data_IF_566895403311
#
_entry.id   IF_566895403311
#
_cell.length_a   1.000
_cell.length_b   1.000
_cell.length_c   1.000
_cell.angle_alpha   90.00
_cell.angle_beta   90.00
_cell.angle_gamma   90.00
#
_symmetry.space_group_name_H-M   'P 1'
#
loop_
_entity.id
_entity.type
_entity.pdbx_description
1 polymer ?
#
# COMPACT_ATOMS: atom_id res chain seq x y z
N UNK A 1 6.89 -32.28 -20.70
CA UNK A 1 7.59 -32.19 -19.09
C UNK A 1 9.05 -31.49 -18.69
N UNK A 2 8.98 -30.61 -18.63
CA UNK A 2 10.33 -30.12 -17.78
C UNK A 2 10.30 -29.52 -16.64
N UNK A 3 10.54 -30.09 -15.75
CA UNK A 3 10.99 -29.89 -14.32
C UNK A 3 11.74 -28.27 -14.72
N UNK A 4 11.18 -27.13 -13.50
CA UNK A 4 11.68 -26.35 -13.64
C UNK A 4 12.31 -26.60 -11.49
N UNK A 5 13.00 -26.60 -11.29
CA UNK A 5 13.24 -26.58 -10.10
C UNK A 5 13.43 -24.85 -9.53
N UNK A 6 13.13 -24.89 -8.28
CA UNK A 6 12.83 -23.19 -7.58
C UNK A 6 14.15 -22.93 -7.03
N UNK A 7 14.97 -21.74 -8.10
CA UNK A 7 16.08 -21.36 -8.03
C UNK A 7 15.71 -20.53 -6.77
N UNK A 8 17.01 -21.17 -5.73
CA UNK A 8 17.00 -20.59 -4.28
C UNK A 8 18.32 -19.76 -5.06
N UNK A 9 18.07 -17.97 -5.62
CA UNK A 9 19.27 -17.04 -5.64
C UNK A 9 19.56 -16.91 -4.42
N UNK A 10 21.03 -17.67 -3.85
CA UNK A 10 21.80 -16.76 -2.79
C UNK A 10 23.15 -16.09 -3.79
N UNK A 11 23.12 -15.06 -4.26
CA UNK A 11 24.17 -14.41 -4.81
C UNK A 11 24.02 -13.02 -5.64
N UNK A 12 24.62 -12.18 -4.85
CA UNK A 12 24.69 -10.85 -5.84
C UNK A 12 25.40 -10.97 -7.23
N UNK A 13 24.21 -10.83 -8.24
CA UNK A 13 25.12 -10.98 -9.82
C UNK A 13 24.82 -9.48 -10.17
N UNK A 14 26.06 -8.63 -10.97
CA UNK A 14 26.13 -7.95 -11.60
C UNK A 14 24.75 -7.08 -12.73
N UNK A 15 24.89 -6.22 -12.40
CA UNK A 15 23.86 -5.39 -13.37
C UNK A 15 24.12 -5.42 -14.85
N UNK A 16 23.90 -5.90 -15.38
CA UNK A 16 23.50 -5.95 -17.20
C UNK A 16 22.58 -5.43 -17.38
N UNK A 17 22.35 -4.13 -17.84
CA UNK A 17 21.35 -3.25 -18.78
C UNK A 17 20.59 -3.81 -19.57
N UNK A 18 19.83 -5.10 -19.80
CA UNK A 18 19.24 -4.82 -20.76
C UNK A 18 17.84 -5.92 -20.94
N UNK A 19 16.42 -5.67 -21.70
CA UNK A 19 15.35 -6.13 -21.59
C UNK A 19 14.84 -6.17 -20.03
N UNK A 20 13.22 -5.58 -19.99
CA UNK A 20 12.23 -5.54 -19.39
C UNK A 20 12.18 -7.04 -18.39
N UNK A 21 13.12 -7.66 -17.60
CA UNK A 21 13.43 -8.83 -17.38
C UNK A 21 11.51 -9.01 -16.29
N UNK A 22 10.87 -10.08 -16.53
CA UNK A 22 9.61 -10.05 -15.41
C UNK A 22 9.99 -11.35 -14.83
N UNK A 23 9.56 -10.99 -13.30
CA UNK A 23 9.71 -12.29 -12.11
C UNK A 23 8.43 -12.87 -11.79
N UNK A 24 8.17 -14.28 -12.44
CA UNK A 24 6.46 -14.49 -11.89
C UNK A 24 6.46 -15.31 -10.53
N UNK A 25 6.42 -15.06 -9.33
CA UNK A 25 5.90 -15.84 -8.31
C UNK A 25 4.87 -17.34 -8.57
N UNK A 26 4.83 -17.98 -8.99
CA UNK A 26 3.40 -18.96 -9.00
C UNK A 26 3.06 -19.96 -8.01
N UNK A 27 4.43 -19.98 -7.73
CA UNK A 27 3.95 -20.87 -6.05
C UNK A 27 4.56 -19.78 -4.80
N UNK A 28 4.54 -20.70 -3.80
CA UNK A 28 4.46 -19.52 -2.58
C UNK A 28 5.89 -19.73 -2.54
N UNK A 29 6.93 -18.29 -2.09
CA UNK A 29 7.83 -17.63 -1.88
C UNK A 29 8.40 -17.21 -1.01
N UNK A 30 9.27 -17.15 -0.07
CA UNK A 30 9.44 -16.51 1.10
C UNK A 30 10.84 -16.02 0.76
N UNK A 31 11.15 -14.14 0.66
CA UNK A 31 12.34 -13.76 0.56
C UNK A 31 12.86 -12.98 1.86
N UNK A 32 14.37 -13.45 2.24
CA UNK A 32 15.15 -12.78 2.87
C UNK A 32 15.52 -11.47 2.61
N UNK A 33 16.35 -11.64 1.64
CA UNK A 33 16.83 -10.07 0.74
C UNK A 33 17.05 -10.78 -0.67
N UNK A 34 16.75 -9.35 -1.03
CA UNK A 34 16.35 -9.89 -3.02
C UNK A 34 16.90 -8.13 -3.79
N UNK A 35 16.56 -8.09 -5.15
CA UNK A 35 16.80 -6.84 -5.70
C UNK A 35 16.30 -7.52 -7.53
N UNK A 36 14.56 -6.91 -7.75
CA UNK A 36 14.13 -7.00 -8.61
C UNK A 36 14.27 -5.35 -9.60
N UNK A 37 14.89 -5.86 -11.02
CA UNK A 37 15.08 -5.15 -11.47
C UNK A 37 13.62 -5.88 -13.12
N UNK A 38 12.51 -5.36 -12.74
CA UNK A 38 11.53 -5.17 -13.52
C UNK A 38 9.90 -6.24 -13.23
N UNK A 39 9.34 -6.05 -14.01
CA UNK A 39 8.38 -6.27 -13.27
C UNK A 39 8.11 -7.71 -12.66
N UNK A 40 7.07 -7.23 -11.50
CA UNK A 40 6.83 -8.79 -10.53
C UNK A 40 5.73 -9.28 -10.49
N UNK A 41 5.13 -10.04 -10.92
CA UNK A 41 4.11 -10.78 -11.16
C UNK A 41 3.52 -12.41 -9.70
N UNK A 42 2.56 -11.33 -8.64
CA UNK A 42 2.68 -12.27 -7.88
C UNK A 42 1.52 -13.18 -8.15
N UNK A 43 1.27 -14.08 -8.34
CA UNK A 43 -0.01 -15.27 -8.81
C UNK A 43 -0.09 -16.20 -7.82
N UNK A 44 0.68 -16.66 -6.61
CA UNK A 44 0.35 -17.41 -6.07
C UNK A 44 0.78 -16.57 -4.21
N UNK A 45 1.87 -16.46 -4.03
CA UNK A 45 2.23 -15.83 -2.50
C UNK A 45 3.91 -15.53 -2.54
N UNK A 46 3.87 -14.37 -2.19
CA UNK A 46 5.58 -13.70 -2.33
C UNK A 46 5.33 -13.39 -0.36
N UNK A 47 6.65 -13.80 0.44
CA UNK A 47 6.60 -13.42 2.04
C UNK A 47 7.89 -13.13 1.75
N UNK A 48 7.78 -11.52 1.96
CA UNK A 48 9.40 -10.61 2.69
C UNK A 48 9.26 -11.15 3.78
N UNK A 49 10.27 -11.65 5.19
CA UNK A 49 9.89 -12.26 6.38
C UNK A 49 11.62 -12.09 6.82
N UNK A 50 11.69 -12.18 8.26
CA UNK A 50 12.77 -12.19 9.51
C UNK A 50 13.95 -11.28 8.94
N UNK A 51 13.50 -9.99 8.87
CA UNK A 51 13.99 -8.71 8.43
C UNK A 51 14.66 -8.89 7.27
N UNK A 52 13.97 -9.54 6.16
CA UNK A 52 14.43 -9.43 4.91
C UNK A 52 14.18 -8.37 4.18
N UNK A 53 14.74 -8.14 3.36
CA UNK A 53 14.48 -6.78 2.15
C UNK A 53 14.36 -6.72 0.70
N UNK A 54 13.32 -6.82 0.52
CA UNK A 54 13.11 -6.65 -1.41
C UNK A 54 12.93 -5.47 -1.61
N UNK A 55 14.03 -5.30 -2.88
CA UNK A 55 13.78 -3.95 -3.43
C UNK A 55 13.49 -4.15 -5.06
N UNK A 56 12.32 -3.40 -5.16
CA UNK A 56 11.92 -3.34 -6.93
C UNK A 56 12.33 -2.03 -7.46
N UNK A 57 13.00 -2.42 -8.62
CA UNK A 57 13.56 -1.21 -9.06
C UNK A 57 12.93 -1.43 -10.62
N UNK A 58 12.46 0.54 -10.78
CA UNK A 58 11.85 0.40 -12.16
C UNK A 58 10.84 -0.37 -12.45
N UNK A 59 9.98 -0.87 -12.03
CA UNK A 59 8.91 -1.70 -12.19
C UNK A 59 7.82 -1.68 -11.48
N UNK A 60 6.13 -1.94 -12.07
CA UNK A 60 5.50 -2.47 -11.05
C UNK A 60 5.61 -3.61 -10.61
N UNK A 61 4.27 -3.90 -9.62
CA UNK A 61 4.17 -5.31 -8.87
C UNK A 61 2.99 -5.18 -9.05
N UNK A 62 2.60 -6.26 -9.88
CA UNK A 62 1.22 -7.30 -9.91
C UNK A 62 1.08 -8.41 -8.68
N UNK A 63 -0.27 -7.75 -8.12
CA UNK A 63 -1.08 -9.11 -7.27
C UNK A 63 -1.87 -9.44 -7.40
N UNK A 64 -1.63 -10.76 -7.96
CA UNK A 64 -3.10 -11.26 -8.76
C UNK A 64 -3.07 -10.55 -10.36
N UNK A 65 -1.51 -10.47 -10.77
CA UNK A 65 -1.74 -9.96 -12.05
C UNK A 65 -2.32 -10.48 -13.60
N UNK A 66 -1.81 -10.11 -14.41
CA UNK A 66 -2.22 -10.18 -16.27
C UNK A 66 -1.91 -11.55 -16.34
N UNK A 67 -1.36 -12.38 -16.11
CA UNK A 67 -0.92 -13.81 -16.92
C UNK A 67 -1.53 -14.82 -15.29
N UNK A 68 -2.30 -14.46 -14.68
CA UNK A 68 -2.80 -15.54 -13.64
C UNK A 68 -3.70 -16.25 -14.58
N UNK A 69 -3.74 -17.59 -14.95
CA UNK A 69 -4.84 -18.57 -15.69
C UNK A 69 -6.08 -18.02 -15.10
N UNK A 70 -7.16 -18.09 -16.08
CA UNK A 70 -8.53 -17.61 -15.51
C UNK A 70 -9.23 -18.85 -14.21
N UNK A 71 -8.59 -19.07 -13.74
CA UNK A 71 -8.54 -20.43 -12.26
C UNK A 71 -9.49 -19.13 -10.99
N UNK A 72 -10.55 -18.38 -11.74
CA UNK A 72 -11.84 -18.10 -11.32
C UNK A 72 -12.22 -17.79 -9.90
N UNK A 73 -11.42 -18.09 -8.64
CA UNK A 73 -11.22 -17.80 -7.00
C UNK A 73 -10.05 -18.00 -6.27
N UNK A 74 -8.76 -17.70 -6.83
CA UNK A 74 -7.35 -18.01 -6.15
C UNK A 74 -6.93 -16.32 -5.48
N UNK A 75 -6.96 -15.90 -4.46
CA UNK A 75 -6.51 -14.53 -4.16
C UNK A 75 -5.10 -15.08 -4.40
N UNK A 76 -4.31 -13.75 -4.83
CA UNK A 76 -2.88 -14.33 -4.74
C UNK A 76 -2.59 -13.10 -3.62
N UNK A 77 -1.14 -13.26 -2.71
CA UNK A 77 -0.67 -12.81 -1.19
C UNK A 77 0.54 -11.95 -1.48
N UNK A 78 0.76 -10.79 -1.34
CA UNK A 78 1.92 -10.26 -0.78
C UNK A 78 2.29 -9.67 0.45
N UNK A 79 2.84 -10.58 1.24
CA UNK A 79 2.98 -10.59 2.72
C UNK A 79 4.76 -10.08 3.24
N UNK A 80 4.15 -9.00 3.68
CA UNK A 80 5.93 -9.02 4.63
C UNK A 80 5.12 -8.63 6.29
N UNK A 81 6.03 -9.44 6.61
CA UNK A 81 5.97 -9.47 8.26
C UNK A 81 7.59 -9.25 8.81
N UNK A 82 7.46 -9.40 10.31
CA UNK A 82 8.64 -9.81 11.22
C UNK A 82 9.80 -9.42 11.33
N UNK A 83 9.78 -7.71 10.52
CA UNK A 83 10.38 -6.80 10.22
C UNK A 83 11.16 -6.52 9.19
N UNK A 84 10.16 -7.30 8.12
CA UNK A 84 10.93 -7.52 6.80
C UNK A 84 10.36 -5.91 6.23
N UNK A 85 10.91 -5.62 4.99
CA UNK A 85 11.14 -4.35 3.88
C UNK A 85 10.74 -4.55 2.56
N UNK A 86 9.92 -3.89 2.23
CA UNK A 86 9.59 -3.72 0.53
C UNK A 86 9.91 -2.59 0.20
N UNK A 87 10.48 -2.31 -0.46
CA UNK A 87 10.95 -1.04 -1.16
C UNK A 87 10.70 -0.93 -2.93
N UNK A 88 10.18 -0.07 -3.11
CA UNK A 88 9.84 0.18 -4.61
C UNK A 88 10.72 1.25 -4.87
N UNK A 89 11.59 1.70 -5.82
CA UNK A 89 12.30 2.23 -6.59
C UNK A 89 12.30 2.82 -7.80
N UNK A 90 11.84 3.78 -8.37
CA UNK A 90 11.90 4.38 -9.27
C UNK A 90 11.83 6.10 -9.37
N UNK A 91 12.05 6.31 -11.11
CA UNK A 91 11.86 7.57 -11.53
C UNK A 91 10.60 8.47 -11.78
N UNK A 92 9.48 7.18 -12.30
CA UNK A 92 8.16 7.43 -11.99
C UNK A 92 6.97 6.54 -11.50
N UNK A 93 6.41 7.14 -10.99
CA UNK A 93 4.97 6.35 -10.04
C UNK A 93 4.27 5.39 -10.78
N UNK A 94 4.15 4.97 -12.33
CA UNK A 94 3.73 4.08 -12.53
C UNK A 94 4.88 3.18 -12.14
N UNK A 95 6.13 3.16 -12.27
CA UNK A 95 7.10 2.27 -12.26
C UNK A 95 7.77 1.73 -10.82
N UNK A 96 6.31 2.43 -9.68
CA UNK A 96 6.51 2.01 -8.50
C UNK A 96 4.88 1.87 -7.62
N UNK A 97 3.68 1.22 -8.76
CA UNK A 97 2.91 0.86 -8.72
C UNK A 97 2.68 -0.56 -8.41
N UNK A 98 1.93 -0.46 -7.18
CA UNK A 98 1.37 -2.20 -6.81
C UNK A 98 -0.01 -1.88 -7.35
N UNK A 99 -0.41 -3.40 -7.94
CA UNK A 99 -1.71 -3.18 -8.20
C UNK A 99 -2.13 -4.78 -7.89
N UNK A 100 -3.61 -4.51 -7.18
CA UNK A 100 -3.97 -5.48 -6.11
C UNK A 100 -5.27 -5.90 -6.68
N UNK A 101 -5.37 -6.89 -7.58
CA UNK A 101 -6.66 -7.35 -8.17
C UNK A 101 -6.83 -7.23 -9.90
N UNK A 102 -5.56 -7.14 -10.60
CA UNK A 102 -5.67 -7.24 -12.17
C UNK A 102 -6.58 -8.23 -12.81
N UNK A 103 -6.26 -9.79 -12.43
CA UNK A 103 -6.97 -10.48 -13.05
C UNK A 103 -7.78 -11.62 -12.53
N UNK A 104 -7.06 -11.42 -10.78
CA UNK A 104 -8.00 -12.25 -9.55
C UNK A 104 -7.97 -11.88 -8.26
N UNK A 105 -8.47 -11.53 -7.72
CA UNK A 105 -8.10 -10.95 -6.32
C UNK A 105 -6.61 -11.07 -5.90
N UNK A 106 -6.63 -9.26 -5.08
CA UNK A 106 -5.32 -9.89 -4.88
C UNK A 106 -5.16 -9.33 -3.44
N UNK A 107 -4.28 -9.58 -2.52
CA UNK A 107 -4.08 -8.68 -1.32
C UNK A 107 -2.60 -8.15 -0.74
N UNK A 108 -2.67 -7.58 -0.28
CA UNK A 108 -1.65 -6.67 0.78
C UNK A 108 -1.67 -6.84 1.79
N UNK A 109 -0.23 -7.90 2.77
CA UNK A 109 -0.46 -7.89 4.14
C UNK A 109 0.25 -7.40 4.72
N UNK A 110 0.64 -6.83 5.87
CA UNK A 110 1.90 -6.26 6.72
C UNK A 110 1.88 -6.90 7.83
N UNK A 111 2.35 -7.34 8.20
CA UNK A 111 2.30 -8.08 10.17
C UNK A 111 3.77 -7.96 10.62
N UNK A 112 3.69 -6.54 11.09
CA UNK A 112 4.85 -6.28 11.57
C UNK A 112 6.38 -5.63 10.64
N UNK A 113 6.23 -5.92 9.46
CA UNK A 113 7.14 -5.34 8.54
C UNK A 113 6.88 -3.85 7.82
N UNK A 114 7.59 -3.82 6.84
CA UNK A 114 7.53 -2.03 6.20
C UNK A 114 7.12 -2.45 4.53
N UNK A 115 6.50 -1.69 4.37
CA UNK A 115 5.95 -1.21 2.60
C UNK A 115 6.92 0.68 2.38
N UNK A 116 7.78 0.91 1.46
CA UNK A 116 8.04 2.04 1.45
C UNK A 116 8.12 2.22 -0.47
N UNK A 117 7.21 3.17 -0.42
CA UNK A 117 6.84 3.57 -2.47
C UNK A 117 7.19 4.83 -2.38
N UNK A 118 7.48 5.61 -1.68
CA UNK A 118 7.70 7.20 -1.80
C UNK A 118 6.81 7.89 -2.55
N UNK A 119 6.85 8.06 -3.61
CA UNK A 119 5.88 8.39 -4.83
C UNK A 119 5.14 7.64 -5.70
N UNK A 120 5.37 6.26 -5.31
CA UNK A 120 4.55 5.09 -5.57
C UNK A 120 2.95 5.01 -5.33
N UNK A 121 2.18 4.22 -5.29
CA UNK A 121 0.53 4.18 -5.70
C UNK A 121 0.38 2.73 -5.41
N UNK A 122 -0.60 2.18 -4.45
CA UNK A 122 -1.18 1.08 -4.36
C UNK A 122 -2.99 1.12 -5.23
N UNK A 123 -3.22 0.88 -6.48
CA UNK A 123 -3.79 0.73 -7.45
C UNK A 123 -4.61 -0.34 -7.33
N UNK A 124 -6.07 -0.67 -7.12
CA UNK A 124 -6.86 -1.98 -7.21
C UNK A 124 -7.70 -1.89 -8.52
N UNK A 125 -8.10 -3.12 -8.94
CA UNK A 125 -9.04 -3.42 -10.21
C UNK A 125 -10.38 -2.91 -10.06
N UNK A 126 -11.32 -2.66 -11.08
CA UNK A 126 -12.24 -2.49 -10.55
C UNK A 126 -13.41 -3.69 -10.83
N UNK A 127 -12.62 -5.09 -11.67
CA UNK A 127 -13.67 -6.10 -11.52
C UNK A 127 -13.09 -7.45 -10.45
N UNK A 128 -12.21 -6.99 -9.73
CA UNK A 128 -11.34 -7.97 -8.39
C UNK A 128 -10.96 -7.38 -7.71
N UNK A 129 -11.56 -7.93 -6.42
CA UNK A 129 -11.40 -7.08 -5.11
C UNK A 129 -9.96 -6.76 -4.73
N UNK A 130 -9.27 -5.70 -4.52
CA UNK A 130 -8.32 -5.65 -3.70
C UNK A 130 -8.18 -5.64 -2.19
N UNK A 131 -7.22 -6.09 -1.47
CA UNK A 131 -7.46 -6.13 -0.14
C UNK A 131 -6.25 -5.92 0.42
N UNK A 132 -5.58 -4.72 1.53
CA UNK A 132 -5.04 -4.15 2.25
C UNK A 132 -5.32 -4.39 3.43
N UNK A 133 -4.29 -5.13 4.46
CA UNK A 133 -4.74 -5.67 5.72
C UNK A 133 -2.89 -5.40 6.53
N UNK A 134 -2.99 -4.82 7.48
CA UNK A 134 -1.95 -4.35 8.07
C UNK A 134 -3.06 -4.28 9.93
N UNK A 135 -1.99 -5.73 10.19
CA UNK A 135 -2.28 -6.03 11.15
C UNK A 135 -0.83 -4.79 12.53
N UNK A 136 0.59 -4.50 12.06
CA UNK A 136 1.02 -3.95 12.46
C UNK A 136 2.13 -3.26 11.19
N UNK A 137 3.01 -2.35 11.67
CA UNK A 137 4.24 -1.62 11.06
C UNK A 137 3.95 -0.80 10.28
N UNK A 138 4.83 -0.33 9.04
CA UNK A 138 4.42 0.56 8.24
C UNK A 138 4.19 0.85 6.69
N UNK A 139 3.34 1.57 6.31
CA UNK A 139 2.96 1.43 4.43
C UNK A 139 2.91 2.98 4.59
N UNK A 140 3.89 3.42 3.46
CA UNK A 140 4.32 4.87 3.03
C UNK A 140 4.18 4.75 1.79
N UNK A 141 2.75 5.30 1.11
CA UNK A 141 2.45 5.66 -0.36
C UNK A 141 2.28 7.18 -0.91
N UNK A 142 2.55 7.07 -1.81
CA UNK A 142 1.78 8.45 -2.61
C UNK A 142 0.34 8.37 -2.55
N UNK A 143 -0.85 6.68 -2.99
CA UNK A 143 -1.90 6.90 -3.14
C UNK A 143 -2.26 5.60 -2.93
N UNK A 144 -3.78 5.59 -2.42
CA UNK A 144 -4.11 3.97 -2.26
C UNK A 144 -5.16 4.61 -2.93
N UNK A 145 -5.65 3.61 -3.92
CA UNK A 145 -6.78 3.88 -5.17
C UNK A 145 -7.78 2.36 -4.86
N UNK A 146 -8.71 2.02 -4.65
CA UNK A 146 -9.23 0.52 -4.08
C UNK A 146 -10.98 0.86 -4.64
N UNK A 147 -10.84 0.68 -6.37
CA UNK A 147 -12.28 1.72 -6.81
C UNK A 147 -13.28 -0.07 -6.46
N UNK A 148 -12.85 -1.38 -6.30
CA UNK A 148 -13.98 -2.49 -6.51
C UNK A 148 -14.88 -2.31 -4.83
N UNK A 149 -16.10 -2.31 -5.25
CA UNK A 149 -16.95 -2.27 -4.23
C UNK A 149 -16.64 -3.92 -3.33
N UNK A 150 -16.31 -4.65 -3.05
CA UNK A 150 -15.80 -5.80 -2.30
C UNK A 150 -14.40 -5.18 -1.90
N UNK A 151 -13.49 -4.42 -1.64
CA UNK A 151 -12.38 -3.96 -2.07
C UNK A 151 -12.14 -3.30 -0.07
N UNK A 152 -11.34 -4.10 0.23
CA UNK A 152 -11.09 -3.39 2.21
C UNK A 152 -9.81 -2.84 1.82
N UNK A 153 -9.76 -1.67 2.85
CA UNK A 153 -8.35 -1.70 4.05
C UNK A 153 -8.50 -1.88 5.13
N UNK A 154 -8.11 -2.07 6.08
CA UNK A 154 -7.72 -2.59 7.65
C UNK A 154 -6.61 -2.61 7.96
N UNK A 155 -7.06 -1.88 9.28
CA UNK A 155 -5.52 -1.50 10.01
C UNK A 155 -6.10 -1.68 11.27
N UNK A 156 -5.16 -2.71 11.92
CA UNK A 156 -5.12 -2.66 13.79
C UNK A 156 -4.58 -2.72 14.53
N UNK A 157 -3.33 -2.32 14.01
CA UNK A 157 -2.01 -1.30 14.26
C UNK A 157 -1.51 -0.98 13.63
N UNK A 158 -0.04 0.28 13.63
CA UNK A 158 0.75 0.38 13.08
C UNK A 158 0.55 1.83 12.11
N UNK A 159 0.99 1.86 11.38
CA UNK A 159 1.16 3.41 10.85
C UNK A 159 0.76 3.13 9.25
N UNK A 160 -0.43 3.61 8.43
CA UNK A 160 -0.26 4.19 7.15
C UNK A 160 0.04 4.87 6.74
N UNK A 161 0.86 6.17 6.06
CA UNK A 161 0.44 6.99 5.58
C UNK A 161 0.75 7.62 4.25
N UNK A 162 -0.27 8.32 3.31
CA UNK A 162 -0.72 8.35 2.30
C UNK A 162 -0.58 9.55 1.84
N UNK A 163 -1.04 10.16 0.77
CA UNK A 163 -0.82 11.40 0.51
C UNK A 163 -2.60 11.40 -0.38
N UNK A 164 -3.19 10.66 -1.11
CA UNK A 164 -4.42 10.48 -1.44
C UNK A 164 -5.23 8.91 -0.90
N UNK A 165 -6.46 8.90 -0.67
CA UNK A 165 -6.90 7.63 -0.24
C UNK A 165 -8.64 8.36 -1.48
N UNK A 166 -8.45 7.25 -2.27
CA UNK A 166 -9.83 6.72 -3.32
C UNK A 166 -10.31 5.10 -3.41
N UNK A 167 -11.52 5.37 -3.85
CA UNK A 167 -12.32 4.03 -4.26
C UNK A 167 -13.28 4.15 -3.27
N UNK A 168 -13.80 2.83 -3.42
CA UNK A 168 -15.07 2.41 -2.93
C UNK A 168 -14.78 1.37 -1.90
N UNK A 169 -13.72 0.79 -1.50
CA UNK A 169 -13.48 -0.09 -0.21
C UNK A 169 -13.68 0.18 0.66
N UNK A 170 -14.33 -0.48 1.35
CA UNK A 170 -14.76 -1.01 2.96
C UNK A 170 -13.11 0.02 4.36
N UNK A 171 -13.30 1.01 4.60
CA UNK A 171 -11.74 1.47 5.43
C UNK A 171 -12.03 1.44 6.60
N UNK A 172 -11.74 0.25 7.67
CA UNK A 172 -11.47 -0.28 8.89
C UNK A 172 -10.16 0.32 9.55
N UNK A 173 -10.34 0.66 10.74
CA UNK A 173 -9.03 1.28 11.65
C UNK A 173 -9.33 1.10 12.63
N UNK A 174 -9.12 -0.02 13.27
CA UNK A 174 -9.26 -0.97 14.88
C UNK A 174 -8.21 0.16 16.01
N UNK A 175 -6.86 0.31 16.06
CA UNK A 175 -6.26 0.62 17.08
C UNK A 175 -4.69 1.29 16.11
N UNK A 176 -5.05 1.25 14.89
CA UNK A 176 -3.47 1.83 14.14
C UNK A 176 -3.95 3.05 13.50
N UNK A 177 -2.96 3.85 13.09
CA UNK A 177 -3.44 4.92 12.47
C UNK A 177 -3.24 5.20 10.98
N UNK A 178 -4.59 6.15 10.03
CA UNK A 178 -4.43 6.38 8.83
C UNK A 178 -4.01 7.92 8.73
N UNK A 179 -2.85 7.91 7.91
CA UNK A 179 -2.96 9.65 7.90
C UNK A 179 -2.67 10.25 6.22
N UNK A 180 -3.60 10.74 6.05
CA UNK A 180 -4.19 10.86 4.69
C UNK A 180 -3.72 12.47 4.77
N UNK A 181 -2.65 12.94 3.45
CA UNK A 181 -2.44 13.92 3.66
C UNK A 181 -3.04 15.23 3.02
N UNK A 182 -3.21 14.71 1.74
CA UNK A 182 -4.33 15.89 0.83
C UNK A 182 -5.78 15.57 0.70
N UNK A 183 -6.08 14.14 0.29
CA UNK A 183 -7.43 13.85 -0.31
C UNK A 183 -7.85 12.35 0.48
N UNK A 184 -8.47 12.64 0.84
CA UNK A 184 -9.16 11.00 1.16
C UNK A 184 -10.76 11.39 0.74
N UNK A 185 -11.45 10.25 -0.39
CA UNK A 185 -12.56 10.14 -1.35
C UNK A 185 -13.29 8.80 -0.96
N UNK A 186 -12.70 7.68 0.19
CA UNK A 186 -12.95 6.64 0.02
C UNK A 186 -14.37 6.76 0.76
N UNK A 187 -15.25 5.54 0.00
CA UNK A 187 -17.31 5.55 0.06
C UNK A 187 -17.23 5.39 1.70
N UNK A 188 -16.44 5.20 2.53
CA UNK A 188 -16.63 4.23 3.92
C UNK A 188 -15.60 4.25 5.06
N UNK A 189 -15.41 5.08 5.49
CA UNK A 189 -14.32 4.74 7.37
C UNK A 189 -15.13 4.81 8.32
N UNK A 190 -14.56 3.64 9.11
CA UNK A 190 -15.07 2.96 10.37
C UNK A 190 -13.87 3.36 11.38
N UNK A 191 -14.18 4.31 11.90
CA UNK A 191 -12.98 4.47 13.43
C UNK A 191 -13.67 3.46 14.12
N UNK A 192 -12.97 2.65 14.66
CA UNK A 192 -13.38 1.40 15.60
C UNK A 192 -12.44 1.42 16.46
N UNK A 193 -12.71 1.27 18.57
CA UNK A 193 -12.38 1.63 19.34
C UNK A 193 -10.59 2.61 19.24
N UNK A 194 -9.77 2.25 19.16
CA UNK A 194 -8.72 2.88 19.50
C UNK A 194 -7.97 3.45 18.18
N UNK A 195 -9.13 3.00 16.53
CA UNK A 195 -8.46 3.81 15.44
C UNK A 195 -8.26 5.22 15.44
N UNK A 196 -7.60 5.77 14.96
CA UNK A 196 -7.08 7.26 14.67
C UNK A 196 -7.12 7.22 13.08
N UNK A 197 -7.56 8.35 12.89
CA UNK A 197 -7.82 8.83 11.16
C UNK A 197 -7.21 10.51 11.05
N UNK A 198 -5.90 10.35 10.84
CA UNK A 198 -5.45 11.96 10.54
C UNK A 198 -5.51 12.56 9.11
N UNK A 199 -6.35 13.44 9.13
CA UNK A 199 -6.11 14.44 7.65
C UNK A 199 -5.49 15.31 7.94
N UNK A 200 -5.11 15.99 6.55
CA UNK A 200 -3.88 16.97 6.22
C UNK A 200 -2.37 17.10 6.96
N UNK A 201 -1.84 17.78 6.74
CA UNK A 201 -0.26 18.07 6.93
C UNK A 201 0.23 19.61 7.19
N UNK A 202 1.39 19.70 7.84
CA UNK A 202 1.25 20.93 8.20
C UNK A 202 1.62 21.93 6.82
N UNK A 203 1.72 21.44 5.80
CA UNK A 203 2.10 21.84 4.62
C UNK A 203 0.80 22.12 3.25
N UNK A 204 -0.63 21.06 3.92
CA UNK A 204 -1.34 20.78 2.85
C UNK A 204 -2.67 20.94 3.86
N UNK A 205 -3.75 21.72 3.55
CA UNK A 205 -4.87 21.47 3.75
C UNK A 205 -5.73 20.31 3.08
N UNK A 206 -6.55 19.27 4.21
CA UNK A 206 -7.35 18.90 3.58
C UNK A 206 -8.39 19.56 2.62
N UNK A 207 -8.64 18.83 1.86
CA UNK A 207 -9.63 19.79 0.66
C UNK A 207 -11.35 19.83 1.19
N UNK A 208 -12.16 20.67 1.06
CA UNK A 208 -13.15 20.65 1.66
C UNK A 208 -13.99 19.46 1.20
N UNK A 209 -13.71 19.26 0.42
CA UNK A 209 -14.59 17.54 -0.37
C UNK A 209 -14.32 16.65 0.32
N UNK A 210 -12.84 16.53 0.89
CA UNK A 210 -12.90 15.55 2.18
C UNK A 210 -13.89 15.50 2.69
N UNK A 211 -14.25 16.23 3.86
CA UNK A 211 -15.82 16.14 4.56
C UNK A 211 -16.61 15.71 3.66
N UNK A 212 -17.16 15.91 2.81
CA UNK A 212 -18.48 15.93 1.72
C UNK A 212 -18.77 14.43 1.79
N UNK A 213 -18.17 13.93 0.93
CA UNK A 213 -17.97 12.59 0.54
C UNK A 213 -17.87 11.27 1.14
N UNK A 214 -17.38 11.43 2.47
CA UNK A 214 -16.52 10.33 3.17
C UNK A 214 -17.19 10.00 4.32
N UNK A 215 -18.23 9.40 4.40
CA UNK A 215 -19.28 8.64 5.43
C UNK A 215 -17.87 8.02 6.42
N UNK A 216 -17.69 9.40 7.40
CA UNK A 216 -16.65 8.84 8.61
C UNK A 216 -17.83 7.84 9.81
N UNK A 217 -17.73 7.07 9.87
CA UNK A 217 -18.24 5.96 11.26
C UNK A 217 -17.37 5.62 12.32
N UNK A 218 -17.77 6.42 13.57
CA UNK A 218 -17.39 5.96 14.33
C UNK A 218 -18.00 4.47 15.41
N UNK A 219 -17.13 3.38 15.69
CA UNK A 219 -18.02 2.32 16.47
C UNK A 219 -17.05 1.66 17.62
N UNK A 220 -17.80 1.95 19.30
CA UNK A 220 -16.71 1.60 20.04
C UNK A 220 -16.51 3.13 20.73
N UNK A 221 -15.53 3.04 21.77
CA UNK A 221 -15.65 3.70 23.36
C UNK A 221 -14.49 4.35 22.98
N UNK A 222 -13.35 4.06 21.83
CA UNK A 222 -12.37 5.34 21.17
C UNK A 222 -12.39 5.61 20.03
N UNK A 223 -11.21 5.97 19.21
CA UNK A 223 -11.43 6.27 17.72
C UNK A 223 -11.45 8.35 17.39
N UNK A 224 -10.10 8.35 17.15
CA UNK A 224 -10.34 10.00 16.83
C UNK A 224 -10.17 10.19 15.66
N UNK A 225 -10.84 11.21 15.21
CA UNK A 225 -10.53 12.14 13.91
C UNK A 225 -9.65 13.17 14.02
N UNK A 226 -8.30 13.37 13.78
CA UNK A 226 -7.66 14.94 13.72
C UNK A 226 -7.53 15.52 12.13
N UNK A 227 -8.11 16.73 12.63
CA UNK A 227 -7.85 17.10 11.26
C UNK A 227 -6.99 18.44 11.87
N UNK A 228 -5.38 18.07 10.50
CA UNK A 228 -4.69 19.28 10.46
C UNK A 228 -5.37 20.42 9.52
N UNK A 229 -5.23 21.65 10.28
CA UNK A 229 -5.01 22.97 9.58
C UNK A 229 -3.94 23.41 9.27
N UNK A 230 -3.29 23.49 8.35
CA UNK A 230 -2.23 24.38 8.30
C UNK A 230 -1.87 25.93 8.61
N UNK A 231 -0.86 26.19 9.79
CA UNK A 231 -0.92 27.83 9.76
C UNK A 231 -0.35 28.46 8.78
N UNK A 232 -1.10 29.75 8.62
CA UNK A 232 -0.89 30.59 8.13
C UNK A 232 0.35 31.01 8.05
N UNK A 233 1.11 31.13 7.23
CA UNK A 233 2.64 31.60 7.49
C UNK A 233 2.84 33.47 7.83
N UNK A 234 1.48 34.23 7.61
CA UNK A 234 1.42 35.39 8.25
C UNK A 234 0.89 36.03 9.15
N UNK A 235 0.66 34.77 10.39
CA UNK A 235 0.73 35.62 11.41
C UNK A 235 1.77 35.69 12.34
N UNK A 236 2.90 35.83 12.19
CA UNK A 236 4.07 36.52 12.98
C UNK A 236 4.87 37.73 12.41
N UNK A 237 3.79 37.94 11.14
CA UNK A 237 5.08 39.76 10.85
C UNK A 237 4.05 41.31 11.08
N UNK A 238 2.90 40.97 12.01
CA UNK A 238 2.34 42.46 12.74
C UNK A 238 2.25 42.26 14.47
N UNK A 239 3.65 42.78 14.46
CA UNK A 239 3.33 43.40 16.00
C UNK A 239 5.24 43.45 16.25
N UNK A 240 5.57 44.23 15.29
CA UNK A 240 6.25 45.88 15.71
C UNK A 240 6.58 46.99 15.00
N UNK A 241 5.69 47.75 14.92
CA UNK A 241 6.17 48.80 14.55
C UNK A 241 4.88 50.09 15.43
N UNK A 242 4.74 50.72 16.74
CA UNK A 242 4.46 51.77 17.29
C UNK A 242 5.35 51.85 18.17
#
# INVERSE_FOLDING_TARGET
MSNINPFILTGMMPLSASSMNRVSYMCPVTISNDVVQGQTDIQDSLTVDSGGNLYIINAPVYVGGPNQPDHGHRTAHLVIRNGGAMTLLGNLPDHMTVFLGDKANGSLEINGGRLLMGQGRIQGAREHEGRIAMTDGWLFASEVDLPAEGSELVIRHGLMRIRKLSGNASTRIYGGVLHVKEEARASRIHLIDDGVLLLGSVTSQPSADVMAGAGINFRGDGGALVIRIPRPENALTRTREA
#
